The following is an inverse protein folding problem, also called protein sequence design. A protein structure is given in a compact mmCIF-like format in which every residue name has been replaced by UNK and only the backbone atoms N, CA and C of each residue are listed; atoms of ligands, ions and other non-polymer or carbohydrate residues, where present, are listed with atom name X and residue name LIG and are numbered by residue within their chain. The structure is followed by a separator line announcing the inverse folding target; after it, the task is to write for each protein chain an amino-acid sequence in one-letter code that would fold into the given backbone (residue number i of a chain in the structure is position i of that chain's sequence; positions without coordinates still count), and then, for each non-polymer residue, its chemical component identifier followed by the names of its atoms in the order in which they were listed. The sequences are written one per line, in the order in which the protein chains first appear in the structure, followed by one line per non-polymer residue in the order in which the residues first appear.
data_IF_625497000760
#
_entry.id   IF_625497000760
#
_cell.length_a   1.000
_cell.length_b   1.000
_cell.length_c   1.000
_cell.angle_alpha   90.00
_cell.angle_beta   90.00
_cell.angle_gamma   90.00
#
_symmetry.space_group_name_H-M   'P 1'
#
loop_
_entity.id
_entity.type
_entity.pdbx_description
1 polymer ?
#
# COMPACT_ATOMS: atom_id res chain seq x y z
N UNK A 1 -2.05 -2.66 15.43
CA UNK A 1 -1.23 -3.18 16.75
C UNK A 1 -1.09 -3.22 18.10
N UNK A 2 -0.98 -2.45 18.71
CA UNK A 2 -2.11 -2.80 20.28
C UNK A 2 -2.85 -3.17 20.56
N UNK A 3 -4.17 -3.07 19.79
CA UNK A 3 -4.97 -4.00 19.73
C UNK A 3 -4.91 -5.43 19.79
N UNK A 4 -4.48 -5.93 18.85
CA UNK A 4 -3.61 -7.40 18.37
C UNK A 4 -2.88 -7.85 19.75
N UNK A 5 -2.02 -7.25 19.78
CA UNK A 5 -0.92 -7.43 20.77
C UNK A 5 -0.62 -7.44 22.18
N UNK A 6 -1.81 -6.29 22.93
CA UNK A 6 -1.61 -6.07 24.45
C UNK A 6 -2.88 -6.72 24.52
N UNK A 7 -4.05 -6.81 23.52
CA UNK A 7 -5.47 -7.38 24.34
C UNK A 7 -5.76 -8.55 24.52
N UNK A 8 -6.43 -9.42 25.40
CA UNK A 8 -6.70 -10.71 25.73
C UNK A 8 -7.41 -11.42 23.82
N UNK A 9 -7.79 -10.55 23.58
CA UNK A 9 -8.74 -10.91 22.22
C UNK A 9 -7.68 -11.02 21.23
N UNK A 10 -6.80 -10.05 21.43
CA UNK A 10 -5.75 -10.47 20.18
C UNK A 10 -4.53 -11.38 20.57
N UNK A 11 -4.70 -12.34 22.03
CA UNK A 11 -3.50 -12.84 21.99
C UNK A 11 -4.25 -14.29 21.50
N UNK A 12 -5.70 -14.11 21.68
CA UNK A 12 -6.50 -15.32 21.29
C UNK A 12 -6.60 -15.30 20.08
N UNK A 13 -6.90 -14.61 19.41
CA UNK A 13 -6.24 -14.38 17.51
C UNK A 13 -5.15 -14.86 17.39
N UNK A 14 -4.33 -14.40 17.98
CA UNK A 14 -2.50 -15.01 17.85
C UNK A 14 -2.35 -16.32 17.80
N UNK A 15 -2.84 -17.00 19.15
CA UNK A 15 -2.90 -18.42 19.12
C UNK A 15 -4.03 -19.16 18.55
N UNK A 16 -4.92 -18.54 18.07
CA UNK A 16 -6.18 -19.20 16.97
C UNK A 16 -5.47 -19.39 15.41
N UNK A 17 -4.37 -18.65 15.30
CA UNK A 17 -3.58 -18.79 14.14
C UNK A 17 -2.69 -19.56 13.93
N UNK A 18 -1.98 -19.33 15.39
CA UNK A 18 -0.76 -20.81 15.27
C UNK A 18 -0.88 -21.89 15.68
N UNK A 19 -2.34 -21.82 16.76
CA UNK A 19 -2.89 -23.40 17.17
C UNK A 19 -3.84 -23.45 17.64
N UNK A 20 -4.87 -23.25 16.23
CA UNK A 20 -6.04 -23.66 16.56
C UNK A 20 -6.63 -24.88 17.22
N UNK A 21 -6.74 -25.81 17.27
CA UNK A 21 -6.85 -27.09 17.98
C UNK A 21 -6.90 -27.02 19.18
N UNK A 22 -5.56 -26.25 19.67
CA UNK A 22 -5.32 -26.22 21.83
C UNK A 22 -5.98 -25.29 21.59
N UNK A 23 -6.57 -23.97 21.05
CA UNK A 23 -7.69 -23.04 21.39
C UNK A 23 -9.09 -23.31 21.35
N UNK A 24 -9.25 -24.45 20.21
CA UNK A 24 -10.76 -24.93 20.74
C UNK A 24 -10.76 -25.77 21.96
N UNK A 25 -9.65 -26.53 22.16
CA UNK A 25 -9.68 -27.11 23.99
C UNK A 25 -9.90 -26.51 24.61
N UNK A 26 -9.73 -24.88 24.89
CA UNK A 26 -9.62 -23.86 25.65
C UNK A 26 -11.03 -23.46 25.82
N UNK A 27 -11.73 -24.07 25.04
CA UNK A 27 -13.13 -23.76 24.77
C UNK A 27 -13.82 -22.25 24.31
N UNK A 28 -12.85 -22.12 23.86
CA UNK A 28 -13.08 -20.69 22.49
C UNK A 28 -13.57 -21.23 21.68
N UNK A 29 -13.90 -20.63 20.72
CA UNK A 29 -14.83 -21.17 19.50
C UNK A 29 -13.63 -20.11 18.61
N UNK A 30 -12.87 -20.58 17.66
CA UNK A 30 -12.11 -20.81 16.61
C UNK A 30 -13.08 -19.71 15.49
N UNK A 31 -13.69 -20.50 14.84
CA UNK A 31 -14.98 -19.87 13.55
C UNK A 31 -15.08 -19.05 13.84
N UNK A 32 -16.00 -18.34 14.91
CA UNK A 32 -16.35 -17.47 15.72
C UNK A 32 -15.57 -16.19 15.63
N UNK A 33 -14.16 -16.45 16.40
CA UNK A 33 -13.34 -15.59 16.45
C UNK A 33 -12.69 -14.91 14.96
N UNK A 34 -12.36 -15.74 14.31
CA UNK A 34 -11.89 -15.59 12.51
C UNK A 34 -13.04 -14.86 11.66
N UNK A 35 -14.41 -15.09 12.13
CA UNK A 35 -15.50 -14.48 11.50
C UNK A 35 -15.53 -13.14 11.98
N UNK A 36 -15.29 -13.12 13.64
CA UNK A 36 -15.74 -11.40 13.73
C UNK A 36 -13.98 -10.47 13.26
N UNK A 37 -12.94 -10.98 13.30
CA UNK A 37 -12.16 -10.56 12.48
C UNK A 37 -12.15 -10.09 11.25
N UNK A 38 -12.69 -11.09 10.34
CA UNK A 38 -13.15 -11.17 9.19
C UNK A 38 -13.95 -9.72 8.66
N UNK A 39 -14.88 -10.18 9.48
CA UNK A 39 -15.93 -9.45 9.37
C UNK A 39 -15.65 -7.53 9.82
N UNK A 40 -14.58 -7.45 10.98
CA UNK A 40 -14.49 -6.42 11.37
C UNK A 40 -13.39 -5.58 9.94
N UNK A 41 -12.84 -6.88 9.47
CA UNK A 41 -11.80 -6.76 8.25
C UNK A 41 -13.18 -5.49 7.03
N UNK A 42 -14.03 -6.39 6.46
CA UNK A 42 -14.92 -6.12 5.78
C UNK A 42 -15.58 -5.46 5.91
N UNK A 43 -15.71 -4.86 7.28
CA UNK A 43 -16.40 -3.25 7.62
C UNK A 43 -15.52 -2.48 7.17
N UNK A 44 -14.01 -2.45 7.90
CA UNK A 44 -13.37 -1.49 7.47
C UNK A 44 -13.06 -1.67 6.02
N UNK A 45 -12.81 -2.23 5.08
CA UNK A 45 -12.73 -2.39 3.85
C UNK A 45 -13.86 -1.46 2.62
N UNK A 46 -14.96 -1.83 3.28
CA UNK A 46 -16.58 -1.17 3.05
C UNK A 46 -16.65 0.15 3.32
N UNK A 47 -16.19 0.86 4.50
CA UNK A 47 -16.02 2.12 5.01
C UNK A 47 -14.94 2.78 3.68
N UNK A 48 -13.83 2.20 3.69
CA UNK A 48 -12.92 2.53 2.74
C UNK A 48 -13.32 3.08 1.37
N UNK A 49 -14.40 2.02 1.01
CA UNK A 49 -14.99 1.94 -0.40
C UNK A 49 -15.73 3.19 -0.90
N UNK A 50 -16.45 3.07 0.66
CA UNK A 50 -17.64 4.20 0.67
C UNK A 50 -17.07 5.84 0.24
N UNK A 51 -15.65 6.01 1.41
CA UNK A 51 -14.92 7.12 1.05
C UNK A 51 -14.14 7.18 -0.31
N UNK A 52 -13.96 6.10 -0.75
CA UNK A 52 -13.27 6.25 -1.76
C UNK A 52 -13.51 6.39 -3.11
N UNK A 53 -14.93 6.03 -3.21
CA UNK A 53 -16.12 5.63 -4.35
C UNK A 53 -16.62 6.93 -4.74
N UNK A 54 -16.30 8.11 -3.78
CA UNK A 54 -16.53 9.37 -4.28
C UNK A 54 -15.30 10.57 -4.71
N UNK A 55 -14.24 10.45 -4.31
CA UNK A 55 -12.91 10.40 -4.85
C UNK A 55 -12.65 10.03 -6.25
N UNK A 56 -12.82 8.92 -6.72
CA UNK A 56 -12.86 8.22 -7.70
C UNK A 56 -13.54 7.94 -8.84
N UNK A 57 -13.68 8.09 -10.15
CA UNK A 57 -14.42 8.18 -10.76
C UNK A 57 -14.67 6.27 -11.58
N UNK A 58 -16.02 6.10 -11.61
CA UNK A 58 -16.48 4.33 -11.58
C UNK A 58 -16.72 4.62 -12.93
N UNK A 59 -15.31 3.59 -13.47
CA UNK A 59 -15.42 3.18 -15.13
C UNK A 59 -15.17 1.42 -15.11
N UNK A 60 -15.47 0.75 -15.25
CA UNK A 60 -15.38 -1.00 -15.95
C UNK A 60 -13.98 -1.26 -15.55
N UNK A 61 -12.79 -0.53 -16.08
CA UNK A 61 -11.47 -0.87 -15.77
C UNK A 61 -11.00 -0.15 -14.03
N UNK A 62 -11.54 0.18 -13.68
CA UNK A 62 -11.31 0.68 -12.04
C UNK A 62 -11.17 0.01 -11.31
N UNK A 63 -11.55 -1.45 -11.27
CA UNK A 63 -11.03 -2.45 -10.57
C UNK A 63 -9.87 -2.96 -10.42
N UNK A 64 -9.85 -3.37 -11.67
CA UNK A 64 -7.71 -3.43 -12.35
C UNK A 64 -7.03 -2.56 -10.97
N UNK A 65 -7.17 -1.13 -11.64
CA UNK A 65 -6.32 -0.13 -11.13
C UNK A 65 -5.91 -0.59 -9.88
N UNK A 66 -7.20 -0.39 -9.24
CA UNK A 66 -7.52 -0.23 -7.42
C UNK A 66 -6.77 -1.54 -6.87
N UNK A 67 -6.84 -2.91 -7.61
CA UNK A 67 -6.55 -4.13 -7.32
C UNK A 67 -4.62 -4.10 -7.22
N UNK A 68 -4.62 -3.82 -8.53
CA UNK A 68 -3.15 -3.51 -8.61
C UNK A 68 -1.92 -2.37 -7.78
N UNK A 69 -2.66 -1.39 -7.71
CA UNK A 69 -2.41 -0.68 -6.51
C UNK A 69 -2.38 -1.51 -4.83
N UNK A 70 -3.51 -1.68 -4.34
CA UNK A 70 -3.91 -3.03 -3.19
C UNK A 70 -2.53 -4.11 -3.17
N UNK A 71 -2.37 -4.57 -4.44
CA UNK A 71 -0.89 -5.99 -4.60
C UNK A 71 -0.05 -5.06 -4.41
N UNK A 72 0.15 -3.47 -4.62
CA UNK A 72 1.80 -3.21 -4.29
C UNK A 72 2.09 -3.27 -2.96
N UNK A 73 0.71 -2.59 -2.77
CA UNK A 73 1.14 -1.99 -1.18
C UNK A 73 1.15 -3.28 -0.19
N UNK A 74 0.48 -4.32 -0.40
CA UNK A 74 0.54 -5.78 0.33
C UNK A 74 1.93 -6.07 -0.13
N UNK A 75 1.86 -6.25 -0.88
CA UNK A 75 4.20 -6.39 -1.26
C UNK A 75 5.29 -6.00 -0.50
N UNK A 76 4.97 -4.71 -0.83
CA UNK A 76 4.99 -3.26 -0.31
C UNK A 76 5.43 -3.85 1.13
N UNK A 77 4.21 -3.73 2.07
CA UNK A 77 4.71 -4.15 3.38
C UNK A 77 4.75 -5.20 3.96
N UNK A 78 5.08 -6.16 3.13
CA UNK A 78 5.50 -7.78 3.52
C UNK A 78 4.26 -8.53 3.60
N UNK A 79 4.15 -9.71 3.33
CA UNK A 79 3.00 -11.11 3.62
C UNK A 79 3.32 -11.20 4.94
N UNK A 80 1.64 -11.33 5.18
CA UNK A 80 1.89 -11.86 6.90
C UNK A 80 1.72 -10.28 7.69
N UNK A 81 2.16 -9.01 7.30
CA UNK A 81 2.54 -8.25 8.06
C UNK A 81 0.95 -6.92 7.83
N UNK A 82 0.31 -6.80 8.86
CA UNK A 82 -0.88 -6.14 9.34
C UNK A 82 0.14 -4.38 9.33
N UNK A 83 0.80 -4.61 9.88
CA UNK A 83 1.26 -3.30 10.16
C UNK A 83 2.16 -2.82 9.42
N UNK A 84 2.70 -3.68 8.61
CA UNK A 84 3.73 -3.43 7.10
C UNK A 84 2.66 -2.80 6.46
N UNK A 85 1.41 -3.70 6.00
CA UNK A 85 0.86 -2.83 4.96
C UNK A 85 0.34 -1.57 5.43
N UNK A 86 -0.32 -1.57 6.83
CA UNK A 86 -1.16 -0.22 7.28
C UNK A 86 0.13 0.98 6.97
N UNK A 87 1.58 0.88 7.00
CA UNK A 87 2.45 1.61 6.74
C UNK A 87 3.10 1.83 5.43
N UNK A 88 2.98 0.64 4.36
CA UNK A 88 3.25 1.40 3.23
C UNK A 88 2.05 1.71 2.37
N UNK A 89 0.64 1.74 2.56
CA UNK A 89 -0.01 2.54 2.36
C UNK A 89 -0.09 3.57 2.41
N UNK A 90 -0.43 3.89 3.96
CA UNK A 90 0.55 5.63 4.13
C UNK A 90 1.28 6.01 3.73
N UNK A 91 2.59 5.94 3.15
CA UNK A 91 3.92 6.32 2.61
C UNK A 91 3.39 6.12 1.13
N UNK A 92 3.12 5.08 0.54
CA UNK A 92 2.47 5.56 -0.91
C UNK A 92 1.31 6.48 -0.64
N UNK A 93 0.20 6.77 -0.07
CA UNK A 93 -0.55 7.12 -0.45
C UNK A 93 -0.38 9.00 0.06
N UNK A 94 0.90 8.91 0.35
CA UNK A 94 1.62 10.65 1.00
C UNK A 94 2.41 10.85 -0.34
N UNK A 95 3.02 10.02 -0.40
CA UNK A 95 4.19 10.07 -2.03
C UNK A 95 3.34 10.34 -2.68
N UNK A 96 2.63 9.42 -3.28
CA UNK A 96 1.71 9.94 -4.80
C UNK A 96 1.04 11.08 -4.30
N UNK A 97 0.18 11.61 -3.12
CA UNK A 97 -0.61 12.60 -3.20
C UNK A 97 1.03 13.90 -3.12
N UNK A 98 1.83 13.71 -2.42
CA UNK A 98 2.98 14.54 -2.70
C UNK A 98 3.41 14.98 -4.16
N UNK A 99 3.51 13.84 -4.66
CA UNK A 99 4.28 13.71 -5.69
C UNK A 99 3.21 14.44 -7.25
N UNK A 100 1.71 14.58 -6.44
CA UNK A 100 0.88 15.30 -7.37
C UNK A 100 0.45 16.67 -7.06
N UNK A 101 0.80 17.01 -6.18
CA UNK A 101 0.77 18.36 -5.12
C UNK A 101 2.28 19.27 -5.51
N UNK A 102 3.02 18.30 -5.54
CA UNK A 102 4.26 19.56 -6.09
C UNK A 102 4.12 19.29 -7.82
N UNK A 103 3.81 20.56 -8.38
CA UNK A 103 3.65 20.70 -9.53
C UNK A 103 5.01 21.14 -9.83
N UNK A 104 5.93 20.95 -8.99
CA UNK A 104 7.77 21.34 -9.33
C UNK A 104 7.93 20.07 -10.22
N UNK A 105 7.86 20.43 -11.93
CA UNK A 105 8.33 19.85 -12.64
C UNK A 105 9.76 19.86 -12.40
N UNK A 106 10.70 18.81 -12.56
CA UNK A 106 11.97 18.54 -12.64
C UNK A 106 12.64 19.70 -13.69
N UNK A 107 11.99 19.99 -14.55
CA UNK A 107 11.74 21.48 -15.35
C UNK A 107 12.67 22.88 -14.69
N UNK A 108 12.25 23.33 -13.11
CA UNK A 108 12.10 23.68 -12.31
C UNK A 108 12.81 24.26 -11.72
N UNK A 109 13.82 22.51 -11.35
CA UNK A 109 15.02 22.34 -10.23
C UNK A 109 16.14 22.36 -11.38
N UNK A 110 16.15 22.17 -12.62
CA UNK A 110 16.89 21.50 -13.48
C UNK A 110 16.79 23.27 -14.71
N UNK A 111 15.77 24.34 -14.48
CA UNK A 111 16.33 25.37 -14.91
C UNK A 111 16.94 26.82 -13.60
N UNK A 112 16.84 26.04 -12.42
CA UNK A 112 18.04 27.04 -11.46
C UNK A 112 19.14 26.52 -11.85
N UNK A 113 20.07 24.62 -12.27
CA UNK A 113 20.25 24.76 -12.66
C UNK A 113 21.79 25.24 -13.65
N UNK A 114 20.86 25.95 -14.52
CA UNK A 114 21.40 27.05 -15.76
C UNK A 114 21.55 26.21 -17.06
N UNK A 115 20.90 25.04 -17.53
CA UNK A 115 20.62 24.39 -18.81
C UNK A 115 19.67 24.78 -19.34
N UNK A 116 19.67 25.87 -20.29
CA UNK A 116 18.58 26.05 -21.45
C UNK A 116 17.98 25.50 -21.93
N UNK A 117 17.31 24.47 -22.03
CA UNK A 117 17.12 23.46 -23.05
C UNK A 117 16.60 24.14 -23.83
N UNK A 118 16.49 24.53 -24.55
CA UNK A 118 15.86 25.38 -26.31
C UNK A 118 15.68 23.83 -27.05
N UNK A 119 14.18 24.48 -27.62
CA UNK A 119 13.28 23.41 -28.36
C UNK A 119 13.94 22.46 -29.51
N UNK A 120 15.35 22.70 -29.52
CA UNK A 120 16.46 21.48 -30.81
C UNK A 120 16.76 20.35 -30.69
N UNK A 121 16.91 19.64 -29.19
CA UNK A 121 17.32 18.93 -28.99
C UNK A 121 16.89 17.80 -29.05
N UNK A 122 17.44 16.75 -29.90
CA UNK A 122 16.69 15.19 -30.09
C UNK A 122 16.78 14.16 -28.86
N UNK A 123 15.54 14.19 -28.62
CA UNK A 123 15.05 13.50 -27.64
C UNK A 123 14.13 14.52 -26.01
N UNK A 124 13.63 16.10 -26.33
CA UNK A 124 12.88 16.20 -25.22
C UNK A 124 11.48 15.80 -25.09
N UNK A 125 10.56 15.15 -26.01
CA UNK A 125 9.65 14.37 -25.55
C UNK A 125 9.60 13.30 -24.37
N UNK A 126 11.20 12.70 -24.31
CA UNK A 126 11.41 12.11 -22.99
C UNK A 126 11.44 12.14 -21.78
N UNK A 127 12.20 13.96 -21.61
CA UNK A 127 12.69 14.81 -20.41
C UNK A 127 11.07 15.41 -20.69
N UNK A 128 9.91 15.53 -21.27
CA UNK A 128 8.77 16.41 -21.03
C UNK A 128 7.64 14.99 -21.03
N UNK A 129 7.81 13.95 -20.33
CA UNK A 129 7.01 13.04 -19.34
C UNK A 129 6.36 13.99 -18.17
N UNK A 130 5.34 14.23 -18.18
CA UNK A 130 4.46 14.92 -17.69
C UNK A 130 4.64 14.47 -16.23
N UNK A 131 4.75 14.90 -15.27
CA UNK A 131 4.73 14.58 -13.66
C UNK A 131 4.25 13.63 -13.21
N UNK A 132 2.48 14.13 -13.74
CA UNK A 132 1.59 13.31 -13.76
C UNK A 132 1.30 12.18 -14.04
N UNK A 133 2.08 12.05 -14.90
CA UNK A 133 2.61 9.97 -15.86
C UNK A 133 2.99 9.41 -14.73
N UNK A 134 4.41 9.91 -14.22
CA UNK A 134 5.15 9.51 -13.33
C UNK A 134 4.16 9.49 -12.12
N UNK A 135 3.76 9.72 -11.10
CA UNK A 135 2.52 9.77 -10.60
C UNK A 135 2.09 8.55 -10.36
N UNK A 136 1.35 8.29 -11.40
CA UNK A 136 0.60 6.61 -11.44
C UNK A 136 1.42 5.21 -11.61
N UNK A 137 2.92 5.54 -11.99
CA UNK A 137 3.74 4.45 -12.26
C UNK A 137 4.40 4.66 -10.20
N UNK A 138 4.22 5.90 -9.87
CA UNK A 138 5.24 5.83 -8.32
C UNK A 138 5.27 4.29 -7.46
N UNK A 139 3.63 3.89 -7.21
CA UNK A 139 3.65 2.76 -6.24
C UNK A 139 4.05 1.59 -7.01
N UNK A 140 4.74 1.42 -8.31
CA UNK A 140 5.16 0.39 -8.72
C UNK A 140 6.77 0.21 -8.70
N UNK A 141 7.45 1.71 -8.85
CA UNK A 141 8.87 2.22 -9.11
C UNK A 141 9.22 1.60 -7.18
N UNK A 142 8.26 2.44 -6.19
CA UNK A 142 8.44 2.13 -4.85
C UNK A 142 8.21 0.42 -4.59
N UNK A 143 7.39 -0.52 -5.49
CA UNK A 143 7.40 -1.67 -4.93
C UNK A 143 9.27 -2.59 -5.55
N UNK A 144 9.05 -1.94 -6.69
CA UNK A 144 10.89 -2.42 -7.26
C UNK A 144 11.59 -1.89 -6.38
N UNK A 145 11.37 -0.93 -6.06
CA UNK A 145 13.01 0.08 -5.21
C UNK A 145 13.11 -0.91 -3.92
N UNK A 146 11.77 -1.07 -3.02
CA UNK A 146 12.02 -1.62 -2.14
C UNK A 146 12.25 -3.42 -2.03
N UNK A 147 11.85 -3.78 -3.21
CA UNK A 147 12.05 -5.24 -3.28
C UNK A 147 13.21 -5.43 -3.22
N UNK A 148 14.33 -4.42 -4.35
CA UNK A 148 15.72 -4.72 -4.66
C UNK A 148 16.59 -4.38 -3.02
N UNK A 149 15.87 -3.37 -2.02
CA UNK A 149 16.66 -3.08 -0.72
C UNK A 149 16.35 -4.14 0.08
N UNK A 150 14.69 -4.83 0.26
CA UNK A 150 14.67 -5.37 1.21
C UNK A 150 13.63 -6.43 0.56
N UNK A 151 13.80 -7.63 0.19
CA UNK A 151 13.41 -8.61 -0.88
C UNK A 151 11.78 -8.96 -0.18
N UNK A 152 11.84 -8.98 1.33
CA UNK A 152 10.79 -8.92 1.90
C UNK A 152 9.39 -8.51 2.06
N UNK A 153 9.68 -7.00 1.59
CA UNK A 153 9.07 -5.50 2.42
C UNK A 153 9.49 -5.27 3.50
N UNK A 154 8.58 -3.88 3.74
CA UNK A 154 8.77 -3.08 5.31
C UNK A 154 8.79 -4.01 6.31
N UNK A 155 8.08 -4.84 6.63
CA UNK A 155 7.51 -5.49 7.95
C UNK A 155 7.71 -6.91 7.97
N UNK A 156 8.19 -7.30 6.50
CA UNK A 156 7.79 -9.08 6.47
C UNK A 156 8.59 -10.19 7.13
N UNK A 157 7.83 -11.06 7.97
CA UNK A 157 8.72 -12.05 8.85
C UNK A 157 8.94 -13.53 8.22
N UNK A 158 10.14 -13.29 8.53
CA UNK A 158 11.35 -14.74 8.43
C UNK A 158 10.10 -16.10 8.63
N UNK A 159 9.25 -16.58 7.82
CA UNK A 159 8.65 -17.96 8.10
C UNK A 159 9.95 -18.69 7.53
N UNK A 160 10.24 -19.44 8.78
CA UNK A 160 11.26 -20.27 8.64
C UNK A 160 10.74 -21.87 8.89
#
# INVERSE_FOLDING_TARGET
YLLLTRTRIGLVIQAALTHPDMVEALGHNVPRVFMLVFGGGCALAGLAGVIGGNAFVTEPGMAATVGSIIFVVVVVGGMGSLVGALLASLLIGVVQTFAVAIDYSFVDLVSLVGAQITPETFGFPVWKLTVSQVAAILPYLMLVLILIFRPRGLMGTREG
#
